data_IF_985582869680
#
_entry.id   IF_985582869680
#
_cell.length_a   1.000
_cell.length_b   1.000
_cell.length_c   1.000
_cell.angle_alpha   90.00
_cell.angle_beta   90.00
_cell.angle_gamma   90.00
#
_symmetry.space_group_name_H-M   'P 1'
#
loop_
_entity.id
_entity.type
_entity.pdbx_description
1 polymer ?
#
# COMPACT_ATOMS: atom_id res chain seq x y z
N UNK A 1 -1.35 21.00 -4.95
CA UNK A 1 -0.14 20.62 -4.03
C UNK A 1 -0.97 19.75 -3.25
N UNK A 2 -0.33 18.82 -2.91
CA UNK A 2 -0.42 17.52 -1.85
C UNK A 2 -1.06 17.84 -0.02
N UNK A 3 -2.30 17.42 0.01
CA UNK A 3 -2.47 17.00 1.19
C UNK A 3 -2.24 15.88 1.12
N UNK A 4 -1.17 14.97 1.96
CA UNK A 4 -0.03 14.43 1.60
C UNK A 4 -0.38 12.90 2.01
N UNK A 5 0.05 12.44 1.04
CA UNK A 5 0.28 10.45 1.65
C UNK A 5 0.75 9.79 2.30
N UNK A 6 1.93 10.99 2.62
CA UNK A 6 2.66 10.88 3.83
C UNK A 6 2.50 11.17 5.27
N UNK A 7 2.11 9.58 5.84
CA UNK A 7 2.03 9.28 7.50
C UNK A 7 2.84 10.33 8.10
N UNK A 8 2.31 9.80 9.78
CA UNK A 8 2.98 10.78 10.44
C UNK A 8 4.49 9.77 10.58
N UNK A 9 4.54 8.85 10.64
CA UNK A 9 5.76 7.53 10.75
C UNK A 9 6.54 7.73 9.05
N UNK A 10 6.38 8.45 8.11
CA UNK A 10 7.01 8.72 7.25
C UNK A 10 7.65 9.81 8.14
N UNK A 11 7.29 11.14 8.27
CA UNK A 11 7.69 12.16 8.74
C UNK A 11 8.56 12.06 9.98
N UNK A 12 8.43 11.26 11.10
CA UNK A 12 9.12 10.62 12.03
C UNK A 12 10.66 10.00 11.31
N UNK A 13 10.51 9.27 10.56
CA UNK A 13 11.55 8.32 9.82
C UNK A 13 12.66 9.48 8.75
N UNK A 14 11.64 10.33 8.00
CA UNK A 14 12.33 11.25 7.25
C UNK A 14 13.01 12.33 8.95
N UNK A 15 12.76 12.84 9.58
CA UNK A 15 13.85 13.34 10.65
C UNK A 15 15.05 12.62 11.03
N UNK A 16 14.12 11.44 11.31
CA UNK A 16 15.13 10.65 11.73
C UNK A 16 16.43 10.07 10.50
N UNK A 17 16.41 10.12 9.18
CA UNK A 17 17.37 9.88 8.15
C UNK A 17 17.79 10.83 8.01
N UNK A 18 17.49 12.49 8.00
CA UNK A 18 18.30 13.69 8.08
C UNK A 18 18.96 13.90 9.35
N UNK A 19 18.92 13.43 10.61
CA UNK A 19 19.86 13.44 11.83
C UNK A 19 20.73 13.00 11.58
N UNK A 20 20.57 11.67 11.12
CA UNK A 20 21.78 9.96 11.25
C UNK A 20 22.48 11.05 9.99
N UNK A 21 21.87 11.62 8.66
CA UNK A 21 22.82 11.93 8.16
C UNK A 21 23.83 13.13 8.27
N UNK A 22 23.46 13.57 9.53
CA UNK A 22 23.52 15.33 9.62
C UNK A 22 23.33 16.40 8.86
N UNK A 23 22.26 15.47 7.90
CA UNK A 23 21.61 16.92 6.86
C UNK A 23 20.82 17.87 7.50
N UNK A 24 20.41 19.22 6.83
CA UNK A 24 19.32 20.30 7.40
C UNK A 24 18.08 19.41 7.77
N UNK A 25 18.04 19.43 8.49
CA UNK A 25 16.18 19.42 9.77
C UNK A 25 15.67 20.67 9.22
N UNK A 26 15.15 20.94 8.07
CA UNK A 26 14.32 21.77 8.00
C UNK A 26 12.56 21.37 7.84
N UNK A 27 11.96 21.78 7.59
CA UNK A 27 10.38 21.51 7.33
C UNK A 27 9.89 21.39 5.66
N UNK A 28 10.82 22.05 5.00
CA UNK A 28 11.16 21.71 3.49
C UNK A 28 11.90 19.78 3.27
N UNK A 29 12.93 20.15 3.88
CA UNK A 29 13.69 18.77 3.71
C UNK A 29 12.60 17.80 4.63
N UNK A 30 11.94 18.01 5.19
CA UNK A 30 11.05 16.31 6.13
C UNK A 30 10.39 16.50 5.37
N UNK A 31 9.88 17.62 4.63
CA UNK A 31 8.25 17.19 3.72
C UNK A 31 8.95 16.21 2.44
N UNK A 32 9.91 16.65 1.92
CA UNK A 32 10.57 16.13 0.93
C UNK A 32 11.19 14.92 0.62
N UNK A 33 11.58 14.14 1.89
CA UNK A 33 12.25 13.18 1.95
C UNK A 33 10.89 12.12 2.77
N UNK A 34 10.12 12.50 3.95
CA UNK A 34 8.37 12.19 3.81
C UNK A 34 7.67 11.56 2.83
N UNK A 35 7.40 12.54 1.45
CA UNK A 35 7.25 12.08 0.58
C UNK A 35 7.65 10.77 0.00
N UNK A 36 9.27 10.75 -0.38
CA UNK A 36 9.59 9.72 -0.53
C UNK A 36 9.32 8.31 -0.09
N UNK A 37 9.48 8.40 1.37
CA UNK A 37 8.89 7.35 2.32
C UNK A 37 7.12 6.72 1.94
N UNK A 38 6.90 7.67 1.83
CA UNK A 38 5.27 7.54 1.72
C UNK A 38 4.98 6.33 -0.07
N UNK A 39 5.80 6.98 -1.17
CA UNK A 39 6.02 6.68 -2.62
C UNK A 39 6.53 5.13 -1.89
N UNK A 40 7.76 4.93 -1.08
CA UNK A 40 8.44 3.76 -1.34
C UNK A 40 7.66 2.73 -0.36
N UNK A 41 6.95 3.01 0.40
CA UNK A 41 5.83 2.24 0.85
C UNK A 41 4.78 2.22 0.53
N UNK A 42 4.32 2.51 -0.56
CA UNK A 42 2.97 1.99 -1.59
C UNK A 42 4.06 1.15 -2.60
N UNK A 43 4.98 1.51 -3.22
CA UNK A 43 5.60 0.51 -4.08
C UNK A 43 6.19 -1.20 -3.15
N UNK A 44 6.44 -0.78 -2.11
CA UNK A 44 6.84 -1.91 -1.30
C UNK A 44 5.91 -2.92 -0.37
N UNK A 45 4.62 -2.18 -0.05
CA UNK A 45 3.45 -2.87 -0.11
C UNK A 45 2.50 -3.58 -1.77
N UNK A 46 3.01 -2.97 -2.57
CA UNK A 46 2.09 -3.32 -3.43
C UNK A 46 3.33 -4.48 -4.38
N UNK A 47 4.17 -4.36 -3.88
CA UNK A 47 5.27 -5.81 -4.53
C UNK A 47 5.07 -7.04 -3.25
N UNK A 48 5.11 -7.01 -1.86
CA UNK A 48 5.00 -7.11 -0.96
C UNK A 48 3.61 -8.35 -1.41
N UNK A 49 1.97 -7.41 -1.49
CA UNK A 49 1.08 -8.05 -1.97
C UNK A 49 1.32 -9.02 -3.46
N UNK A 50 2.06 -8.73 -4.39
CA UNK A 50 2.32 -9.29 -5.18
C UNK A 50 2.66 -10.45 -5.18
N UNK A 51 4.19 -10.30 -4.14
CA UNK A 51 4.69 -11.84 -3.84
C UNK A 51 3.83 -12.54 -3.14
N UNK A 52 3.02 -12.30 -2.10
CA UNK A 52 1.82 -12.80 -1.43
C UNK A 52 1.24 -13.77 -2.77
N UNK A 53 0.69 -13.11 -3.63
CA UNK A 53 -0.51 -13.52 -4.84
C UNK A 53 0.35 -15.16 -5.46
N UNK A 54 1.36 -14.78 -5.57
CA UNK A 54 2.31 -15.34 -6.18
C UNK A 54 2.48 -16.47 -5.67
N UNK A 55 2.74 -16.55 -4.48
CA UNK A 55 3.52 -17.55 -3.69
C UNK A 55 2.36 -19.05 -3.25
N UNK A 56 0.74 -17.79 -2.87
CA UNK A 56 0.05 -18.75 -2.73
C UNK A 56 -0.99 -19.73 -4.54
N UNK A 57 -0.38 -19.24 -5.34
CA UNK A 57 -0.63 -19.77 -6.87
C UNK A 57 0.06 -20.69 -7.11
N UNK A 58 1.63 -20.67 -6.47
CA UNK A 58 2.35 -21.71 -6.87
C UNK A 58 2.23 -22.94 -5.80
N UNK A 59 1.40 -22.35 -4.35
CA UNK A 59 1.42 -23.40 -3.73
C UNK A 59 -0.37 -24.14 -4.14
N UNK A 60 -1.20 -23.64 -4.40
CA UNK A 60 -1.83 -24.26 -4.86
C UNK A 60 -1.68 -25.16 -5.87
N UNK A 61 -0.62 -25.00 -7.06
CA UNK A 61 -0.71 -25.59 -8.28
C UNK A 61 0.04 -26.86 -7.39
N UNK A 62 0.75 -26.53 -6.53
CA UNK A 62 2.01 -27.67 -6.39
C UNK A 62 1.16 -28.81 -5.89
N UNK A 63 -0.14 -28.28 -4.59
CA UNK A 63 -1.37 -29.24 -4.06
C UNK A 63 -2.07 -29.77 -5.07
N UNK A 64 -2.20 -28.95 -6.16
CA UNK A 64 -3.86 -29.75 -6.90
C UNK A 64 -3.12 -31.17 -7.23
N UNK A 65 -1.63 -30.80 -7.73
CA UNK A 65 -0.43 -32.10 -8.52
C UNK A 65 -0.68 -32.79 -8.09
N UNK A 66 -0.23 -33.19 -6.62
CA UNK A 66 -0.24 -33.97 -5.72
C UNK A 66 -1.29 -34.45 -4.98
N UNK A 67 -2.32 -33.73 -5.03
CA UNK A 67 -3.75 -33.83 -4.10
C UNK A 67 -4.42 -35.13 -5.17
N UNK A 68 -5.06 -34.50 -6.33
CA UNK A 68 -6.02 -34.76 -7.12
C UNK A 68 -6.55 -35.89 -7.29
N UNK A 69 -5.17 -36.80 -7.61
CA UNK A 69 -5.38 -38.27 -7.16
C UNK A 69 -5.59 -38.83 -6.43
N UNK A 70 -5.81 -38.43 -4.93
CA UNK A 70 -5.86 -38.93 -3.98
C UNK A 70 -7.51 -38.60 -3.40
N UNK A 71 -8.43 -38.29 -4.39
CA UNK A 71 -9.66 -37.00 -4.08
C UNK A 71 -10.58 -37.69 -4.97
N UNK A 72 -11.85 -37.40 -4.53
CA UNK A 72 -13.15 -37.75 -5.61
C UNK A 72 -13.22 -36.48 -6.09
N UNK A 73 -13.98 -36.98 -7.22
CA UNK A 73 -13.82 -35.67 -8.37
C UNK A 73 -15.04 -34.35 -7.37
N UNK A 74 -15.76 -34.52 -6.70
CA UNK A 74 -16.54 -33.27 -5.92
C UNK A 74 -15.58 -32.74 -4.88
N UNK A 75 -14.52 -33.75 -4.78
CA UNK A 75 -13.67 -32.31 -3.74
C UNK A 75 -12.23 -31.48 -4.82
N UNK A 76 -12.06 -32.38 -5.97
CA UNK A 76 -11.33 -31.99 -6.93
C UNK A 76 -12.12 -30.36 -7.39
N UNK A 77 -13.30 -30.64 -7.55
CA UNK A 77 -14.19 -29.20 -7.92
C UNK A 77 -14.80 -28.16 -6.98
N UNK A 78 -14.73 -28.44 -5.65
CA UNK A 78 -14.75 -27.55 -4.47
C UNK A 78 -13.26 -27.25 -4.45
N UNK A 79 -12.12 -27.29 -4.63
CA UNK A 79 -10.82 -27.10 -4.98
C UNK A 79 -10.80 -26.04 -5.97
N UNK A 80 -11.13 -26.17 -6.87
CA UNK A 80 -11.28 -25.82 -8.46
C UNK A 80 -12.04 -24.59 -8.31
N UNK A 81 -13.07 -24.36 -7.40
CA UNK A 81 -13.76 -23.44 -7.20
C UNK A 81 -13.38 -22.33 -6.56
N UNK A 82 -12.74 -22.84 -5.36
CA UNK A 82 -11.68 -21.62 -4.36
C UNK A 82 -10.79 -21.57 -4.59
N UNK A 83 -10.46 -22.14 -5.63
CA UNK A 83 -8.87 -21.54 -6.44
C UNK A 83 -9.22 -20.03 -7.46
N UNK A 84 -10.44 -20.37 -7.86
CA UNK A 84 -10.86 -19.48 -8.99
C UNK A 84 -11.35 -18.45 -7.99
N UNK A 85 -11.93 -17.98 -6.62
CA UNK A 85 -12.14 -17.43 -5.53
C UNK A 85 -10.99 -16.08 -5.56
N UNK A 86 -9.87 -17.44 -5.07
CA UNK A 86 -8.63 -16.69 -4.45
C UNK A 86 -8.11 -15.58 -5.83
N UNK A 87 -8.00 -16.54 -7.14
CA UNK A 87 -7.48 -16.04 -8.22
C UNK A 87 -8.59 -14.71 -8.34
N UNK A 88 -9.72 -14.10 -7.79
CA UNK A 88 -10.47 -13.34 -8.31
C UNK A 88 -9.97 -12.04 -7.46
N UNK A 89 -9.56 -12.42 -6.18
CA UNK A 89 -9.06 -11.43 -5.05
C UNK A 89 -7.74 -10.17 -5.75
N UNK A 90 -8.03 -9.22 -5.22
CA UNK A 90 -6.91 -8.64 -5.58
C UNK A 90 -6.09 -7.93 -4.94
N UNK A 91 -4.65 -8.24 -5.31
CA UNK A 91 -3.86 -8.35 -4.37
C UNK A 91 -3.80 -7.26 -3.30
N UNK A 92 -4.19 -6.19 -3.17
CA UNK A 92 -4.48 -5.54 -1.67
C UNK A 92 -5.43 -5.64 -1.06
N UNK A 93 -6.45 -6.36 -1.18
CA UNK A 93 -7.42 -7.16 -0.67
C UNK A 93 -7.25 -8.35 0.28
N UNK A 94 -6.08 -8.77 -0.17
CA UNK A 94 -4.91 -9.58 0.76
C UNK A 94 -4.15 -9.32 1.50
N UNK A 95 -4.03 -8.24 1.98
CA UNK A 95 -3.09 -7.75 2.78
C UNK A 95 -3.71 -6.32 3.28
N UNK A 96 -5.27 -6.34 3.15
CA UNK A 96 -5.76 -5.42 4.19
C UNK A 96 -5.13 -3.45 4.10
N UNK A 97 -4.27 -3.59 2.82
CA UNK A 97 -3.32 -2.45 2.74
C UNK A 97 -4.32 -1.15 1.82
N UNK A 98 -5.26 -1.21 2.49
CA UNK A 98 -6.11 -0.19 0.96
C UNK A 98 -5.75 1.55 1.58
N UNK A 99 -5.05 1.77 0.39
CA UNK A 99 -4.60 3.65 -0.08
C UNK A 99 -6.11 4.07 0.43
N UNK A 100 -5.99 5.10 0.99
CA UNK A 100 -7.02 5.92 0.58
C UNK A 100 -7.78 6.32 -0.35
N UNK A 101 -8.77 6.60 -1.07
CA UNK A 101 -9.53 6.76 -2.27
C UNK A 101 -8.26 7.90 -2.99
N UNK A 102 -8.51 8.09 -3.98
CA UNK A 102 -7.83 9.18 -4.95
C UNK A 102 -8.89 10.45 -5.04
N UNK A 103 -8.28 11.42 -3.85
CA UNK A 103 -9.24 12.28 -3.78
C UNK A 103 -9.65 13.04 -5.03
N UNK A 104 -10.73 13.63 -5.45
CA UNK A 104 -11.49 14.44 -6.69
C UNK A 104 -10.57 15.76 -6.65
N UNK A 105 -10.61 16.02 -7.64
CA UNK A 105 -10.40 17.63 -8.01
C UNK A 105 -10.95 18.67 -7.17
N UNK A 106 -12.36 18.37 -7.03
CA UNK A 106 -13.10 19.40 -5.95
C UNK A 106 -12.53 18.84 -4.57
N UNK A 107 -12.08 17.90 -3.67
CA UNK A 107 -11.46 17.50 -2.45
C UNK A 107 -10.51 18.49 -2.11
N UNK A 108 -9.55 18.31 -3.54
CA UNK A 108 -7.94 19.16 -3.49
C UNK A 108 -7.90 20.08 -3.72
N UNK A 109 -9.33 20.92 -4.54
CA UNK A 109 -9.20 22.44 -4.20
C UNK A 109 -9.51 23.27 -2.81
N UNK A 110 -10.67 21.97 -2.08
CA UNK A 110 -11.43 22.55 -0.46
C UNK A 110 -10.38 22.28 0.03
N UNK A 111 -8.88 21.26 0.29
CA UNK A 111 -8.23 21.34 0.96
C UNK A 111 -7.29 22.57 0.82
N UNK A 112 -7.13 22.97 -0.54
CA UNK A 112 -5.95 23.73 -0.71
C UNK A 112 -6.48 25.58 -0.45
N UNK A 113 -8.23 25.61 -0.41
CA UNK A 113 -8.46 26.91 0.47
C UNK A 113 -8.22 26.30 1.84
N UNK A 114 -8.46 25.41 2.46
CA UNK A 114 -8.40 25.38 4.20
C UNK A 114 -6.93 25.57 4.63
N UNK A 115 -6.30 25.24 3.84
CA UNK A 115 -4.92 25.01 4.07
C UNK A 115 -3.99 26.72 3.71
N UNK A 116 -4.56 27.54 2.87
CA UNK A 116 -4.33 28.42 2.91
C UNK A 116 -4.85 29.46 3.81
N UNK A 117 -6.21 29.76 4.37
CA UNK A 117 -6.70 29.88 5.56
C UNK A 117 -6.51 30.07 7.17
N UNK A 118 -5.66 28.69 7.03
CA UNK A 118 -4.83 28.07 8.44
C UNK A 118 -3.38 29.08 7.89
N UNK A 119 -2.85 29.14 7.25
CA UNK A 119 -1.59 29.51 7.22
C UNK A 119 -1.69 31.48 6.84
N UNK A 120 -2.58 31.89 6.53
CA UNK A 120 -2.87 32.95 6.89
C UNK A 120 -3.24 33.63 8.20
N UNK A 121 -3.74 32.86 8.76
CA UNK A 121 -4.02 32.93 10.47
C UNK A 121 -3.08 32.19 11.74
N UNK A 122 -2.11 32.30 10.85
CA UNK A 122 -1.17 31.72 11.87
C UNK A 122 -0.08 33.14 12.27
N UNK A 123 0.14 33.31 12.96
CA UNK A 123 0.79 35.11 13.69
C UNK A 123 2.16 34.97 13.36
#
# INVERSE_FOLDING_TARGET
MSESAVWSVDRVAAEGLLRHLKLDVSEANVALVATHFAEHRHAAHSWAAERVCSGMFQSMESYSVTTFGHHGPEWSDGFRAAEQYVLSLHPRELLDTEPPPPRTKGQILRGMVRQARRDAARP
#
